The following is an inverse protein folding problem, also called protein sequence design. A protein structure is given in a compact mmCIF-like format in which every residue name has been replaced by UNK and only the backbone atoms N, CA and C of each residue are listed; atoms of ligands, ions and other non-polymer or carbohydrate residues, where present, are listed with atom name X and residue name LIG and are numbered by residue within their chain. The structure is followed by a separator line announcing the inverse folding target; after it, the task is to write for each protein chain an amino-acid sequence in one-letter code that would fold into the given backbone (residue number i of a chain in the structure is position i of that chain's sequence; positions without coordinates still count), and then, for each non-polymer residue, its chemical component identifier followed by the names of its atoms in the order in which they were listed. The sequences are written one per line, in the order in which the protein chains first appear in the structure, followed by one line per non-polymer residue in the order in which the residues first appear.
data_IF_501922692953
#
_entry.id   IF_501922692953
#
_cell.length_a   1.000
_cell.length_b   1.000
_cell.length_c   1.000
_cell.angle_alpha   90.00
_cell.angle_beta   90.00
_cell.angle_gamma   90.00
#
_symmetry.space_group_name_H-M   'P 1'
#
loop_
_entity.id
_entity.type
_entity.pdbx_description
1 polymer ?
#
# COMPACT_ATOMS: atom_id res chain seq x y z
N UNK A 1 -18.06 39.15 0.28
CA UNK A 1 -18.09 37.94 1.40
C UNK A 1 -16.66 36.97 0.79
N UNK A 2 -15.97 37.19 1.72
CA UNK A 2 -14.86 36.29 1.35
C UNK A 2 -15.04 35.12 1.38
N UNK A 3 -15.28 33.80 1.05
CA UNK A 3 -16.13 32.41 1.54
C UNK A 3 -14.32 32.21 1.64
N UNK A 4 -13.88 32.09 2.92
CA UNK A 4 -12.60 30.87 3.46
C UNK A 4 -12.87 29.63 3.19
N UNK A 5 -11.84 29.23 1.92
CA UNK A 5 -12.38 27.90 1.41
C UNK A 5 -11.28 27.11 2.09
N UNK A 6 -11.96 26.32 2.81
CA UNK A 6 -10.97 25.61 3.69
C UNK A 6 -10.63 24.35 2.57
N UNK A 7 -9.25 24.77 1.90
CA UNK A 7 -8.64 23.71 1.14
C UNK A 7 -7.30 23.65 1.95
N UNK A 8 -7.38 22.46 2.48
CA UNK A 8 -6.13 21.95 3.46
C UNK A 8 -5.13 21.64 2.56
N UNK A 9 -4.11 22.83 2.31
CA UNK A 9 -3.21 22.85 0.93
C UNK A 9 -1.85 22.27 1.95
N UNK A 10 -1.66 20.78 1.47
CA UNK A 10 -0.84 20.34 2.21
C UNK A 10 0.38 20.28 1.28
N UNK A 11 1.41 20.85 1.54
CA UNK A 11 2.59 20.40 1.04
C UNK A 11 3.03 19.10 0.28
N UNK A 12 3.53 19.02 -0.65
CA UNK A 12 3.57 17.63 -1.57
C UNK A 12 4.03 16.79 -0.82
N UNK A 13 5.27 16.85 -0.16
CA UNK A 13 6.13 16.75 0.80
C UNK A 13 5.20 15.43 1.69
N UNK A 14 4.33 16.04 2.43
CA UNK A 14 3.03 15.62 3.45
C UNK A 14 2.87 14.57 2.53
N UNK A 15 1.83 14.87 1.01
CA UNK A 15 1.58 13.68 0.96
C UNK A 15 2.08 12.73 0.37
N UNK A 16 3.43 12.38 -0.08
CA UNK A 16 4.35 11.51 -0.32
C UNK A 16 4.35 10.56 0.99
N UNK A 17 4.49 11.03 2.23
CA UNK A 17 4.34 10.52 3.44
C UNK A 17 3.37 9.54 4.02
N UNK A 18 1.87 10.81 4.15
CA UNK A 18 0.61 10.29 4.00
C UNK A 18 0.55 8.41 3.25
N UNK A 19 1.24 8.69 2.11
CA UNK A 19 0.93 7.58 1.16
C UNK A 19 1.88 6.44 1.55
N UNK A 20 2.63 6.63 1.81
CA UNK A 20 3.55 5.71 2.53
C UNK A 20 2.85 5.01 3.98
N UNK A 21 2.35 6.13 4.64
CA UNK A 21 1.50 5.38 6.13
C UNK A 21 1.17 4.52 5.49
N UNK A 22 -0.20 5.21 4.77
CA UNK A 22 -1.23 4.06 4.47
C UNK A 22 -1.26 2.86 4.20
N UNK A 23 -0.31 2.99 3.25
CA UNK A 23 -0.22 1.19 2.51
C UNK A 23 1.19 0.50 3.64
N UNK A 24 1.94 1.25 4.22
CA UNK A 24 2.22 0.51 5.26
C UNK A 24 1.60 -0.15 6.03
N UNK A 25 0.21 0.95 7.10
CA UNK A 25 -0.28 0.12 7.45
C UNK A 25 -1.58 -0.57 7.09
N UNK A 26 -2.33 -0.83 5.72
CA UNK A 26 -2.51 -1.55 4.95
C UNK A 26 -1.89 -3.11 5.06
N UNK A 27 -0.58 -2.61 4.81
CA UNK A 27 0.48 -4.07 4.74
C UNK A 27 0.57 -5.03 5.98
N UNK A 28 0.83 -4.02 6.70
CA UNK A 28 1.00 -5.06 8.32
C UNK A 28 -0.76 -5.45 8.71
N UNK A 29 -1.78 -4.97 8.59
CA UNK A 29 -2.73 -5.08 8.82
C UNK A 29 -3.53 -6.51 8.12
N UNK A 30 -2.63 -6.42 6.73
CA UNK A 30 -3.03 -8.07 6.20
C UNK A 30 -2.11 -9.23 6.24
N UNK A 31 -0.93 -8.64 6.58
CA UNK A 31 0.21 -9.76 6.95
C UNK A 31 -0.55 -9.99 8.89
N UNK A 32 -0.66 -9.89 9.38
CA UNK A 32 -1.32 -10.11 10.94
C UNK A 32 -2.47 -10.70 10.39
N UNK A 33 -3.35 -10.60 9.60
CA UNK A 33 -4.71 -11.35 9.60
C UNK A 33 -4.21 -12.68 9.09
N UNK A 34 -3.44 -12.58 8.10
CA UNK A 34 -2.54 -14.19 7.49
C UNK A 34 -1.42 -14.90 8.70
N UNK A 35 -0.86 -13.59 9.59
CA UNK A 35 -0.35 -14.92 10.68
C UNK A 35 -1.36 -15.34 11.67
N UNK A 36 -1.94 -14.94 11.84
CA UNK A 36 -3.07 -15.54 12.54
C UNK A 36 -3.99 -16.36 12.50
N UNK A 37 -4.28 -16.46 10.63
CA UNK A 37 -4.87 -17.83 9.78
C UNK A 37 -3.74 -18.63 10.27
N UNK A 38 -2.56 -18.61 10.19
CA UNK A 38 -1.47 -19.77 9.75
C UNK A 38 -1.41 -20.24 11.38
N UNK A 39 -1.14 -19.35 12.12
CA UNK A 39 -0.60 -19.54 13.71
C UNK A 39 -1.50 -21.20 14.25
N UNK A 40 -2.76 -21.24 14.21
CA UNK A 40 -3.66 -22.45 14.14
C UNK A 40 -3.42 -23.54 13.47
N UNK A 41 -2.14 -23.49 12.57
CA UNK A 41 -1.79 -24.74 11.75
C UNK A 41 -0.22 -25.39 12.29
N UNK A 42 -0.18 -26.94 11.47
CA UNK A 42 1.54 -27.22 12.03
C UNK A 42 2.37 -26.22 11.22
N UNK A 43 3.31 -26.11 12.64
CA UNK A 43 4.99 -25.38 12.30
C UNK A 43 5.36 -25.77 10.66
N UNK A 44 5.38 -26.72 9.90
CA UNK A 44 6.27 -27.64 9.02
C UNK A 44 5.30 -26.41 7.50
N UNK A 45 3.85 -26.74 7.84
CA UNK A 45 3.07 -26.12 6.42
C UNK A 45 2.66 -24.72 6.42
N UNK A 46 3.08 -24.05 8.13
CA UNK A 46 3.01 -22.84 7.98
C UNK A 46 4.78 -22.40 7.55
N UNK A 47 5.55 -22.75 7.50
CA UNK A 47 6.84 -22.24 6.43
C UNK A 47 6.65 -22.24 4.88
N UNK A 48 6.00 -23.56 4.71
CA UNK A 48 5.80 -23.70 3.05
C UNK A 48 5.01 -22.44 2.50
N UNK A 49 4.18 -22.20 3.53
CA UNK A 49 2.72 -20.75 2.74
C UNK A 49 3.35 -19.19 3.08
N UNK A 50 4.23 -19.37 4.16
CA UNK A 50 5.03 -18.22 4.53
C UNK A 50 5.96 -17.74 3.24
N UNK A 51 6.79 -18.93 2.65
CA UNK A 51 8.02 -18.57 1.71
C UNK A 51 7.24 -18.30 0.49
N UNK A 52 6.13 -19.20 0.24
CA UNK A 52 5.30 -18.70 -1.19
C UNK A 52 4.49 -17.45 -1.32
N UNK A 53 4.15 -17.28 0.19
CA UNK A 53 3.86 -15.42 0.21
C UNK A 53 4.90 -14.54 -0.05
N UNK A 54 5.94 -14.84 0.23
CA UNK A 54 7.37 -14.28 0.31
C UNK A 54 7.70 -13.90 -1.00
N UNK A 55 7.31 -14.77 -2.08
CA UNK A 55 8.05 -15.10 -3.42
C UNK A 55 7.12 -14.32 -4.20
N UNK A 56 5.70 -14.51 -3.71
CA UNK A 56 4.52 -13.71 -4.35
C UNK A 56 5.14 -12.51 -4.16
N UNK A 57 5.11 -12.30 -3.23
CA UNK A 57 5.25 -10.68 -2.78
C UNK A 57 6.25 -9.95 -3.71
N UNK A 58 7.63 -10.55 -3.87
CA UNK A 58 8.66 -9.60 -4.49
C UNK A 58 7.75 -9.76 -6.03
N UNK A 59 7.15 -10.58 -6.50
CA UNK A 59 6.56 -11.02 -7.83
C UNK A 59 5.45 -9.12 -7.84
N UNK A 60 4.62 -9.40 -7.22
CA UNK A 60 3.63 -8.35 -6.78
C UNK A 60 4.27 -6.89 -6.43
N UNK A 61 5.27 -7.03 -5.40
CA UNK A 61 6.07 -5.57 -5.56
C UNK A 61 6.60 -5.25 -7.28
N UNK A 62 7.29 -6.21 -7.83
CA UNK A 62 8.70 -5.61 -8.45
C UNK A 62 7.81 -5.29 -9.74
N UNK A 63 6.87 -6.20 -10.24
CA UNK A 63 6.07 -5.91 -11.17
C UNK A 63 4.75 -5.44 -11.42
N UNK A 64 4.24 -5.25 -10.23
CA UNK A 64 2.57 -4.33 -10.17
C UNK A 64 3.15 -3.37 -9.46
N UNK A 65 3.16 -3.20 -7.72
CA UNK A 65 3.60 -1.94 -7.27
C UNK A 65 3.91 -1.06 -7.11
N UNK A 66 5.99 -1.47 -7.71
CA UNK A 66 7.17 -0.22 -7.85
C UNK A 66 6.70 0.41 -8.91
N UNK A 67 5.97 0.32 -10.25
CA UNK A 67 5.38 0.76 -11.30
C UNK A 67 4.48 1.85 -11.08
N UNK A 68 3.86 1.21 -9.69
CA UNK A 68 2.40 2.27 -9.34
C UNK A 68 2.83 3.44 -8.78
N UNK A 69 3.94 3.03 -7.71
CA UNK A 69 4.85 4.01 -6.95
C UNK A 69 5.28 4.79 -7.89
N UNK A 70 6.14 4.88 -8.49
CA UNK A 70 7.18 5.21 -9.59
C UNK A 70 5.96 6.41 -10.16
N UNK A 71 4.56 6.20 -11.12
CA UNK A 71 3.96 6.69 -11.42
C UNK A 71 3.03 7.70 -10.43
N UNK A 72 2.66 7.47 -9.32
CA UNK A 72 2.46 7.90 -8.63
C UNK A 72 2.97 9.08 -8.16
N UNK A 73 4.47 8.72 -7.71
CA UNK A 73 5.64 9.76 -7.07
C UNK A 73 5.96 10.84 -8.44
N UNK A 74 5.72 10.42 -9.64
CA UNK A 74 5.95 11.60 -10.66
C UNK A 74 5.24 12.48 -11.01
N UNK A 75 3.54 11.79 -10.43
CA UNK A 75 2.45 12.61 -10.85
C UNK A 75 2.63 13.59 -9.63
N UNK A 76 2.85 13.38 -8.46
CA UNK A 76 3.14 14.52 -7.51
C UNK A 76 3.83 15.02 -7.88
N UNK A 77 4.94 14.90 -8.03
CA UNK A 77 6.73 15.79 -8.56
C UNK A 77 5.72 17.08 -9.38
N UNK A 78 4.85 16.65 -10.37
CA UNK A 78 4.27 17.47 -11.18
C UNK A 78 3.16 18.21 -11.08
N UNK A 79 2.47 17.85 -9.76
CA UNK A 79 1.09 18.74 -9.49
C UNK A 79 1.83 20.40 -8.80
N UNK A 80 1.27 20.99 -8.63
CA UNK A 80 1.59 22.36 -8.48
C UNK A 80 1.73 22.55 -6.36
N UNK A 81 2.21 23.81 -6.00
CA UNK A 81 3.05 23.59 -4.54
C UNK A 81 1.78 23.64 -3.40
N UNK A 82 0.59 24.21 -4.04
CA UNK A 82 -0.81 24.26 -3.01
C UNK A 82 -1.86 23.36 -3.94
N UNK A 83 -2.03 22.38 -3.58
CA UNK A 83 -2.80 21.59 -3.94
C UNK A 83 -3.74 20.39 -2.75
N UNK A 84 -5.50 20.64 -2.84
CA UNK A 84 -5.56 20.20 -2.07
C UNK A 84 -5.83 18.63 -1.70
N UNK A 85 -6.10 18.26 0.22
CA UNK A 85 -5.69 16.53 0.60
C UNK A 85 -6.61 15.48 -0.52
N UNK A 86 -7.59 16.56 -0.88
CA UNK A 86 -8.73 15.48 -1.84
C UNK A 86 -8.02 15.29 -3.46
N UNK A 87 -7.35 16.00 -4.06
CA UNK A 87 -6.17 15.35 -4.85
C UNK A 87 -5.07 14.88 -4.44
N UNK A 88 -5.63 14.04 -3.33
CA UNK A 88 -4.40 13.11 -2.80
C UNK A 88 -4.78 11.74 -3.21
N UNK A 89 -5.74 11.38 -2.94
CA UNK A 89 -6.76 10.07 -4.21
C UNK A 89 -6.94 10.54 -5.53
N UNK A 90 -5.11 10.89 -6.47
CA UNK A 90 -5.40 10.48 -7.80
C UNK A 90 -6.19 9.37 -8.24
N UNK A 91 -7.24 9.32 -9.20
CA UNK A 91 -7.97 8.28 -9.93
C UNK A 91 -7.36 6.63 -9.74
N UNK A 92 -5.81 6.80 -10.13
CA UNK A 92 -5.49 5.52 -9.64
C UNK A 92 -4.70 4.77 -8.38
N UNK A 93 -5.25 5.99 -7.18
CA UNK A 93 -5.09 5.85 -6.12
C UNK A 93 -6.63 4.69 -5.34
N UNK A 94 -7.47 5.62 -6.15
CA UNK A 94 -8.83 5.49 -6.10
C UNK A 94 -8.88 3.37 -6.37
N UNK A 95 -8.22 3.87 -7.90
CA UNK A 95 -8.27 1.82 -8.63
C UNK A 95 -7.63 1.00 -7.75
N UNK A 96 -6.25 1.36 -6.56
CA UNK A 96 -5.80 0.76 -5.64
C UNK A 96 -6.98 0.69 -4.80
N UNK A 97 -7.18 1.30 -4.29
CA UNK A 97 -8.16 1.22 -2.61
C UNK A 97 -9.50 0.12 -3.14
N UNK A 98 -9.92 0.61 -4.59
CA UNK A 98 -11.19 -0.34 -5.14
C UNK A 98 -10.42 -1.71 -5.47
N UNK A 99 -9.51 -2.13 -5.72
CA UNK A 99 -8.75 -3.19 -5.89
C UNK A 99 -8.69 -4.19 -4.62
N UNK A 100 -7.90 -3.08 -3.48
CA UNK A 100 -7.64 -3.64 -2.36
C UNK A 100 -9.37 -3.79 -1.62
N UNK A 101 -10.08 -3.30 -1.73
CA UNK A 101 -11.56 -3.23 -1.49
C UNK A 101 -12.44 -4.54 -2.18
N UNK A 102 -12.06 -4.85 -3.16
CA UNK A 102 -12.49 -6.01 -3.81
C UNK A 102 -12.31 -7.27 -3.69
N UNK A 103 -10.63 -6.91 -3.29
CA UNK A 103 -9.78 -8.25 -3.12
C UNK A 103 -10.19 -8.59 -1.71
N UNK A 104 -10.54 -7.86 -0.52
CA UNK A 104 -10.78 -8.22 0.23
C UNK A 104 -12.40 -8.97 0.40
N UNK A 105 -13.16 -8.43 -0.16
CA UNK A 105 -14.75 -8.96 -0.33
C UNK A 105 -14.87 -10.09 -0.97
N UNK A 106 -14.22 -10.51 -2.39
CA UNK A 106 -13.81 -11.43 -3.04
C UNK A 106 -13.31 -12.65 -2.05
N UNK A 107 -12.39 -12.42 -1.18
CA UNK A 107 -11.82 -13.27 -0.50
C UNK A 107 -12.65 -13.59 1.01
N UNK A 108 -13.40 -12.34 1.63
CA UNK A 108 -13.96 -12.89 2.79
C UNK A 108 -15.33 -13.55 2.06
N UNK A 109 -15.98 -13.47 0.96
CA UNK A 109 -17.10 -14.07 0.48
C UNK A 109 -16.95 -15.70 -0.09
N UNK A 110 -15.44 -16.09 -0.60
CA UNK A 110 -15.15 -17.45 -0.98
C UNK A 110 -15.16 -18.20 -0.04
N UNK A 111 -15.18 -19.22 -0.40
CA UNK A 111 -15.40 -20.59 0.09
C UNK A 111 -13.63 -21.31 0.08
N UNK A 112 -12.54 -20.49 -0.41
CA UNK A 112 -11.26 -20.68 -0.32
C UNK A 112 -10.79 -21.42 1.29
N UNK A 113 -9.86 -22.31 1.15
CA UNK A 113 -9.28 -22.61 2.48
C UNK A 113 -8.09 -22.02 2.47
N UNK A 114 -8.66 -21.40 4.04
CA UNK A 114 -7.71 -19.98 4.90
C UNK A 114 -5.77 -20.31 4.79
N UNK A 115 -6.08 -21.33 4.34
CA UNK A 115 -4.19 -21.72 4.12
C UNK A 115 -3.65 -21.10 2.62
N UNK A 116 -4.67 -20.86 1.62
CA UNK A 116 -4.37 -20.07 0.72
C UNK A 116 -4.54 -18.96 0.59
N UNK A 117 -5.31 -18.23 1.30
CA UNK A 117 -6.07 -16.97 1.37
C UNK A 117 -4.52 -16.42 1.94
N UNK A 118 -4.12 -17.02 3.66
CA UNK A 118 -2.57 -16.24 3.83
C UNK A 118 -1.30 -16.31 2.97
N UNK A 119 -1.33 -16.96 2.18
CA UNK A 119 -0.47 -16.74 1.11
C UNK A 119 -0.62 -15.93 0.29
N UNK A 120 -1.58 -15.38 -0.21
CA UNK A 120 -2.32 -14.03 -0.66
C UNK A 120 -1.95 -13.14 -0.04
N UNK A 121 -2.29 -12.89 1.12
CA UNK A 121 -2.47 -11.56 2.13
C UNK A 121 -0.90 -11.26 2.44
N UNK A 122 0.13 -12.49 2.75
CA UNK A 122 1.31 -12.19 3.00
C UNK A 122 1.96 -11.49 1.78
N UNK A 123 1.61 -12.08 0.86
CA UNK A 123 2.23 -12.11 -0.57
C UNK A 123 1.68 -10.22 -0.63
N UNK A 124 0.27 -9.73 -0.91
CA UNK A 124 0.11 -8.30 -0.79
C UNK A 124 0.62 -7.46 0.37
N UNK A 125 0.43 -8.28 1.68
CA UNK A 125 0.33 -7.43 2.58
C UNK A 125 2.65 -6.86 2.28
N UNK A 126 3.72 -7.95 2.56
CA UNK A 126 4.65 -7.61 2.44
C UNK A 126 4.81 -7.01 1.06
N UNK A 127 4.34 -7.05 -0.08
CA UNK A 127 4.67 -6.26 -1.46
C UNK A 127 4.26 -4.65 -1.09
N UNK A 128 3.18 -4.37 -0.28
CA UNK A 128 2.75 -3.43 0.14
C UNK A 128 3.66 -2.27 1.28
N UNK A 129 4.12 -3.68 1.45
CA UNK A 129 5.16 -2.78 2.66
C UNK A 129 6.84 -2.43 2.34
N UNK A 130 7.01 -3.45 1.23
CA UNK A 130 8.33 -3.06 0.37
C UNK A 130 8.18 -1.71 -0.33
N UNK A 131 6.91 -1.27 -0.88
CA UNK A 131 6.17 -0.46 -1.49
C UNK A 131 6.43 0.96 -1.01
N UNK A 132 6.18 0.88 0.33
CA UNK A 132 5.82 1.47 1.55
C UNK A 132 7.53 2.43 1.59
N UNK A 133 8.34 1.66 1.41
CA UNK A 133 9.51 1.74 1.92
C UNK A 133 10.40 3.04 0.47
N UNK A 134 9.90 2.64 -0.56
CA UNK A 134 9.97 3.55 -1.76
C UNK A 134 9.80 5.37 -1.19
N UNK A 135 8.03 5.17 -0.94
CA UNK A 135 7.78 6.72 -0.69
C UNK A 135 8.41 7.09 0.52
N UNK A 136 8.78 6.36 1.74
CA UNK A 136 9.57 6.90 2.86
C UNK A 136 10.76 7.59 1.88
N UNK A 137 11.27 6.64 1.51
CA UNK A 137 12.72 7.10 0.86
C UNK A 137 12.56 8.30 0.08
N UNK A 138 11.61 8.49 -0.81
CA UNK A 138 11.35 9.84 -1.50
C UNK A 138 11.11 10.58 -0.66
N UNK A 139 10.36 10.84 0.46
CA UNK A 139 10.01 11.77 1.52
C UNK A 139 10.95 12.30 2.31
N UNK A 140 12.25 11.67 2.83
CA UNK A 140 13.57 11.78 3.35
C UNK A 140 14.41 12.65 2.34
N UNK A 141 14.26 12.15 1.14
CA UNK A 141 15.07 12.80 0.10
C UNK A 141 14.73 14.24 -0.19
N UNK A 142 13.17 13.99 -0.50
CA UNK A 142 12.57 15.69 -0.28
C UNK A 142 12.59 16.31 0.72
N UNK A 143 13.01 15.83 1.81
CA UNK A 143 13.18 16.68 3.18
C UNK A 143 14.77 17.26 3.66
N UNK A 144 15.25 16.39 3.20
CA UNK A 144 16.77 15.95 3.11
C UNK A 144 17.12 17.61 2.40
N UNK A 145 16.41 17.15 0.90
CA UNK A 145 17.42 18.32 0.04
C UNK A 145 16.87 19.26 -0.76
N UNK A 146 15.83 20.10 0.79
CA UNK A 146 15.80 21.25 0.54
C UNK A 146 15.11 21.86 -0.53
N UNK A 147 13.67 21.19 -1.18
CA UNK A 147 13.41 21.85 -2.23
C UNK A 147 12.59 23.37 -1.63
#
# INVERSE_FOLDING_TARGET
MKKHKYTPAVKRKYLILISGLMWLSIGIMLNTIAIDWLSHYHFKNTFIYLTGGIIISLIIHHFGFLKIVDKNLGRIKTLNPETCVFAFLSWKSYLLVLIMISMGIMLRHSQIPRNILSVIYIGLGLALILSSIRYLRVFIRTVIRGW
#
